data_IF_576856256583
#
_entry.id   IF_576856256583
#
_cell.length_a   1.000
_cell.length_b   1.000
_cell.length_c   1.000
_cell.angle_alpha   90.00
_cell.angle_beta   90.00
_cell.angle_gamma   90.00
#
_symmetry.space_group_name_H-M   'P 1'
#
loop_
_entity.id
_entity.type
_entity.pdbx_description
1 polymer ?
#
# COMPACT_ATOMS: atom_id res chain seq x y z
N UNK A 1 36.25 -11.38 -4.36
CA UNK A 1 35.55 -11.67 -4.74
C UNK A 1 34.27 -11.05 -4.80
N UNK A 2 33.23 -10.69 -5.94
CA UNK A 2 32.16 -9.71 -6.38
C UNK A 2 31.21 -9.63 -5.22
N UNK A 3 30.53 -8.53 -5.28
CA UNK A 3 29.54 -8.94 -4.31
C UNK A 3 28.20 -9.95 -4.70
N UNK A 4 28.32 -10.44 -5.89
CA UNK A 4 27.02 -11.03 -6.66
C UNK A 4 27.46 -12.61 -5.67
N UNK A 5 28.88 -13.14 -5.97
CA UNK A 5 29.10 -14.16 -5.34
C UNK A 5 28.82 -14.16 -3.43
N UNK A 6 29.38 -13.28 -2.61
CA UNK A 6 28.86 -12.95 -0.94
C UNK A 6 27.55 -13.64 -0.97
N UNK A 7 26.38 -12.87 -1.75
CA UNK A 7 25.15 -12.77 -1.82
C UNK A 7 24.52 -14.13 -1.95
N UNK A 8 25.00 -14.81 -3.48
CA UNK A 8 24.56 -16.37 -3.43
C UNK A 8 25.24 -17.36 -2.34
N UNK A 9 26.44 -17.36 -1.34
CA UNK A 9 27.13 -17.71 -0.37
C UNK A 9 26.03 -17.68 1.14
N UNK A 10 25.10 -16.51 0.99
CA UNK A 10 24.36 -16.17 2.01
C UNK A 10 23.07 -16.86 1.76
N UNK A 11 22.44 -16.79 0.90
CA UNK A 11 21.14 -17.64 0.17
C UNK A 11 21.56 -19.04 0.46
N UNK A 12 22.61 -19.61 0.23
CA UNK A 12 22.80 -20.95 0.40
C UNK A 12 22.92 -21.53 1.80
N UNK A 13 23.48 -20.66 2.64
CA UNK A 13 23.74 -20.85 4.20
C UNK A 13 21.94 -20.58 4.91
N UNK A 14 21.17 -19.54 4.41
CA UNK A 14 20.06 -19.40 4.92
C UNK A 14 19.45 -20.29 4.66
N UNK A 15 19.16 -21.17 3.12
CA UNK A 15 17.63 -22.05 2.10
C UNK A 15 17.99 -22.91 3.26
N UNK A 16 18.78 -24.10 3.83
CA UNK A 16 18.21 -25.30 4.91
C UNK A 16 17.56 -24.92 5.17
N UNK A 17 17.86 -23.70 6.47
CA UNK A 17 16.95 -23.37 7.72
C UNK A 17 15.02 -23.12 7.13
N UNK A 18 15.53 -22.33 6.05
CA UNK A 18 14.17 -21.31 5.61
C UNK A 18 12.98 -22.81 4.93
N UNK A 19 13.67 -23.72 4.38
CA UNK A 19 13.07 -25.44 3.49
C UNK A 19 12.43 -25.72 5.07
N UNK A 20 13.19 -25.98 5.88
CA UNK A 20 12.83 -26.62 7.50
C UNK A 20 12.24 -26.11 8.33
N UNK A 21 11.77 -24.81 8.00
CA UNK A 21 10.50 -23.74 8.50
C UNK A 21 9.68 -24.07 7.64
N UNK A 22 9.63 -24.03 6.27
CA UNK A 22 8.62 -23.83 5.34
C UNK A 22 7.74 -25.09 5.06
N UNK A 23 8.54 -26.28 4.96
CA UNK A 23 8.21 -27.81 4.62
C UNK A 23 7.75 -28.19 5.89
N UNK A 24 8.08 -27.58 7.38
CA UNK A 24 7.31 -28.63 8.43
C UNK A 24 6.39 -27.35 9.21
N UNK A 25 5.72 -26.09 9.01
CA UNK A 25 5.18 -25.15 9.24
C UNK A 25 3.92 -25.64 10.02
N UNK A 26 3.56 -26.87 9.70
CA UNK A 26 2.50 -27.17 10.40
C UNK A 26 2.31 -28.37 11.23
N UNK A 27 3.97 -28.78 11.33
CA UNK A 27 4.40 -29.62 12.62
C UNK A 27 5.24 -29.05 13.71
N UNK A 28 5.70 -28.27 12.91
CA UNK A 28 6.49 -27.48 14.33
C UNK A 28 5.58 -26.41 15.68
N UNK A 29 5.83 -26.40 16.72
CA UNK A 29 5.24 -25.46 17.89
C UNK A 29 6.38 -24.35 17.11
N UNK A 30 5.58 -23.53 17.92
CA UNK A 30 6.11 -21.85 18.07
C UNK A 30 7.09 -21.57 18.44
N UNK A 31 7.82 -22.31 19.34
CA UNK A 31 9.13 -22.36 20.01
C UNK A 31 10.01 -22.97 19.12
N UNK A 32 9.96 -24.04 17.99
CA UNK A 32 10.70 -24.76 17.58
C UNK A 32 10.55 -23.82 16.62
N UNK A 33 9.58 -22.61 15.62
CA UNK A 33 9.68 -22.05 14.52
C UNK A 33 10.39 -21.07 14.98
N UNK A 34 10.55 -20.35 16.20
CA UNK A 34 11.55 -19.14 16.64
C UNK A 34 13.07 -19.68 16.77
N UNK A 35 13.01 -21.08 17.12
CA UNK A 35 14.40 -21.80 16.83
C UNK A 35 15.02 -21.73 15.70
N UNK A 36 14.35 -22.31 14.62
CA UNK A 36 15.20 -22.52 13.01
C UNK A 36 15.09 -20.74 12.91
N UNK A 37 14.05 -19.76 12.81
CA UNK A 37 13.94 -17.99 12.35
C UNK A 37 15.28 -17.54 13.04
N UNK A 38 15.36 -18.05 14.32
CA UNK A 38 16.69 -17.80 15.14
C UNK A 38 17.95 -17.99 14.42
N UNK A 39 18.28 -18.94 14.11
CA UNK A 39 19.51 -19.76 13.45
C UNK A 39 19.63 -18.55 11.81
N UNK A 40 18.69 -18.04 11.45
CA UNK A 40 18.55 -17.38 9.76
C UNK A 40 18.64 -15.96 11.03
N UNK A 41 18.45 -15.58 11.81
CA UNK A 41 18.88 -14.10 12.58
C UNK A 41 19.94 -13.96 12.68
N UNK A 42 20.60 -15.39 12.90
CA UNK A 42 22.06 -15.50 13.62
C UNK A 42 22.99 -15.10 12.09
N UNK A 43 22.68 -15.82 11.27
CA UNK A 43 23.51 -15.82 9.89
C UNK A 43 23.21 -14.48 9.17
N UNK A 44 22.06 -13.83 9.70
CA UNK A 44 21.86 -12.49 8.81
C UNK A 44 22.22 -11.16 10.24
N UNK A 45 22.75 -11.17 11.32
CA UNK A 45 23.47 -10.59 11.86
C UNK A 45 25.22 -10.53 11.38
N UNK A 46 25.38 -11.84 11.23
CA UNK A 46 26.72 -12.16 11.44
C UNK A 46 27.10 -11.32 9.80
N UNK A 47 26.35 -11.51 9.21
CA UNK A 47 26.57 -10.91 7.66
C UNK A 47 26.42 -9.64 7.68
N UNK A 48 25.41 -8.75 8.43
CA UNK A 48 25.43 -7.44 8.10
C UNK A 48 26.64 -6.66 9.09
N UNK A 49 27.06 -6.96 10.10
CA UNK A 49 28.21 -6.96 11.08
C UNK A 49 29.45 -6.92 9.97
N UNK A 50 29.57 -7.67 9.56
CA UNK A 50 30.45 -7.97 8.47
C UNK A 50 30.64 -7.01 7.18
N UNK A 51 28.95 -6.89 6.96
CA UNK A 51 29.26 -5.82 5.87
C UNK A 51 29.70 -4.75 6.14
N UNK A 52 28.90 -4.47 7.18
CA UNK A 52 28.80 -2.88 7.61
C UNK A 52 27.59 -2.59 6.85
N UNK A 53 26.32 -2.76 7.26
CA UNK A 53 25.44 -2.58 5.94
C UNK A 53 24.01 -2.38 6.77
N UNK A 54 23.13 -1.16 6.59
CA UNK A 54 21.72 -1.86 7.21
C UNK A 54 20.54 -2.86 6.65
N UNK A 55 20.24 -3.34 7.81
CA UNK A 55 19.69 -4.54 7.76
C UNK A 55 18.62 -4.91 6.26
N UNK A 56 17.83 -3.61 6.14
CA UNK A 56 16.90 -3.57 4.85
C UNK A 56 17.75 -3.51 3.67
N UNK A 57 19.11 -3.17 3.63
CA UNK A 57 20.01 -3.31 2.21
C UNK A 57 20.64 -4.78 2.34
N UNK A 58 20.77 -5.77 3.15
CA UNK A 58 20.88 -6.73 2.72
C UNK A 58 19.85 -7.43 2.18
N UNK A 59 18.69 -7.08 2.92
CA UNK A 59 17.71 -8.10 2.34
C UNK A 59 16.91 -8.01 1.34
N UNK A 60 16.82 -6.64 0.80
CA UNK A 60 16.73 -6.37 -0.77
C UNK A 60 17.58 -7.19 -1.78
N UNK A 61 19.22 -7.59 -1.22
CA UNK A 61 20.28 -8.04 -1.81
C UNK A 61 19.64 -9.69 -2.18
N UNK A 62 19.43 -10.53 -0.75
CA UNK A 62 18.77 -11.63 -1.23
C UNK A 62 17.69 -11.78 -1.43
N UNK A 63 16.97 -11.13 -1.71
CA UNK A 63 15.07 -11.35 -2.13
C UNK A 63 15.46 -10.63 -3.87
N UNK A 64 16.13 -9.76 -3.99
CA UNK A 64 16.18 -9.70 -5.45
C UNK A 64 15.57 -8.88 -6.33
N UNK A 65 14.35 -8.38 -5.76
CA UNK A 65 13.39 -7.44 -5.94
C UNK A 65 13.73 -5.83 -5.30
N UNK A 66 13.61 -5.36 -6.12
CA UNK A 66 13.22 -3.80 -5.60
C UNK A 66 11.73 -3.37 -5.93
N UNK A 67 11.17 -2.41 -4.59
CA UNK A 67 10.20 -1.66 -4.80
C UNK A 67 10.40 -0.37 -5.90
N UNK A 68 11.46 -0.20 -6.35
CA UNK A 68 11.75 0.66 -7.52
C UNK A 68 11.86 0.38 -8.84
N UNK A 69 11.45 1.21 -9.32
CA UNK A 69 11.72 1.28 -11.17
C UNK A 69 12.65 0.48 -11.77
N UNK A 70 13.96 -0.91 -11.48
CA UNK A 70 14.81 -1.21 -11.59
C UNK A 70 13.75 -2.53 -11.27
N UNK A 71 13.94 -3.50 -12.68
CA UNK A 71 13.42 -4.67 -12.57
C UNK A 71 14.31 -5.91 -12.28
N UNK A 72 14.99 -5.69 -10.83
CA UNK A 72 15.61 -6.74 -10.89
C UNK A 72 15.55 -8.15 -10.81
N UNK A 73 15.80 -9.23 -11.16
CA UNK A 73 15.20 -10.37 -11.01
C UNK A 73 15.38 -11.03 -9.84
N UNK A 74 14.19 -11.72 -9.23
CA UNK A 74 13.87 -12.13 -7.84
C UNK A 74 15.29 -13.03 -7.74
N UNK A 75 16.25 -13.11 -6.81
CA UNK A 75 17.29 -13.98 -6.57
C UNK A 75 17.07 -15.26 -5.62
N UNK A 76 16.09 -15.21 -4.64
CA UNK A 76 15.30 -16.07 -3.92
C UNK A 76 14.23 -15.71 -3.11
N UNK A 77 13.41 -16.99 -3.04
CA UNK A 77 11.88 -17.17 -2.17
C UNK A 77 11.73 -16.80 -0.84
N UNK A 78 13.14 -16.43 -0.24
CA UNK A 78 13.29 -15.73 1.39
C UNK A 78 12.66 -14.37 1.50
N UNK A 79 11.50 -14.09 1.66
CA UNK A 79 10.80 -12.52 1.62
C UNK A 79 11.58 -11.58 2.46
N UNK A 80 11.45 -10.00 1.98
CA UNK A 80 12.52 -9.25 2.92
C UNK A 80 11.85 -9.13 4.47
N UNK A 81 10.36 -9.36 4.66
CA UNK A 81 9.50 -9.55 5.64
C UNK A 81 9.88 -10.33 6.92
N UNK A 82 10.34 -11.80 6.02
CA UNK A 82 10.75 -12.73 6.53
C UNK A 82 12.03 -12.85 7.60
N UNK A 83 12.76 -12.39 6.37
CA UNK A 83 14.23 -12.44 7.05
C UNK A 83 14.53 -10.70 8.05
N UNK A 84 13.35 -9.58 8.04
CA UNK A 84 12.99 -8.86 9.45
C UNK A 84 12.93 -9.79 10.22
N UNK A 85 11.64 -10.14 10.37
CA UNK A 85 11.14 -11.05 11.58
C UNK A 85 12.75 -12.23 12.21
N UNK A 86 13.32 -13.01 11.21
CA UNK A 86 14.49 -13.45 11.70
C UNK A 86 15.06 -12.81 12.40
N UNK A 87 15.91 -12.00 11.66
CA UNK A 87 17.05 -10.48 12.46
C UNK A 87 16.53 -10.02 13.70
N UNK A 88 14.82 -9.70 13.85
CA UNK A 88 14.05 -9.08 14.86
C UNK A 88 14.15 -10.32 16.24
N UNK A 89 13.80 -11.45 16.13
CA UNK A 89 13.84 -12.46 17.07
C UNK A 89 15.67 -12.64 17.59
N UNK A 90 16.34 -12.46 16.75
CA UNK A 90 17.59 -12.59 17.17
C UNK A 90 17.98 -11.84 17.61
N UNK A 91 17.62 -10.64 17.98
CA UNK A 91 17.81 -8.76 19.12
C UNK A 91 17.12 -9.42 19.63
N UNK A 92 15.66 -10.07 19.85
CA UNK A 92 15.01 -10.51 20.81
C UNK A 92 15.82 -11.22 22.25
N UNK A 93 16.11 -12.19 21.56
CA UNK A 93 16.45 -13.49 22.28
C UNK A 93 18.26 -13.60 21.91
N UNK A 94 18.79 -12.76 22.35
CA UNK A 94 20.14 -12.98 22.30
C UNK A 94 21.11 -14.56 22.37
N UNK A 95 20.82 -15.12 23.03
CA UNK A 95 21.11 -16.47 22.85
C UNK A 95 19.93 -17.36 22.40
N UNK A 96 20.19 -18.33 21.93
CA UNK A 96 19.08 -19.73 21.35
C UNK A 96 18.14 -20.05 22.47
N UNK A 97 18.64 -20.09 23.35
CA UNK A 97 18.26 -21.07 24.46
C UNK A 97 17.36 -19.89 25.71
N UNK A 98 17.74 -18.72 25.13
CA UNK A 98 16.67 -17.57 25.85
C UNK A 98 15.08 -17.67 25.20
N UNK A 99 15.37 -18.59 24.43
CA UNK A 99 13.70 -19.11 23.69
C UNK A 99 13.23 -19.99 24.55
N UNK A 100 13.88 -21.28 25.16
CA UNK A 100 13.45 -22.00 25.55
C UNK A 100 13.57 -21.78 27.28
N UNK A 101 14.15 -20.97 27.63
CA UNK A 101 13.63 -20.13 28.79
C UNK A 101 12.50 -19.61 29.26
N UNK A 102 12.60 -18.55 27.71
CA UNK A 102 11.23 -17.70 28.24
C UNK A 102 9.46 -17.95 27.65
N UNK A 103 9.86 -19.19 26.13
CA UNK A 103 8.93 -19.51 25.19
C UNK A 103 8.78 -21.14 25.21
N UNK A 104 9.60 -22.00 26.48
CA UNK A 104 9.19 -23.58 25.79
C UNK A 104 7.76 -24.09 25.82
N UNK A 105 7.36 -23.46 26.12
CA UNK A 105 5.87 -23.58 25.03
C UNK A 105 4.38 -23.13 24.54
N UNK A 106 5.48 -21.79 24.01
CA UNK A 106 4.40 -21.45 22.80
C UNK A 106 4.17 -22.32 21.97
N UNK A 107 2.99 -22.59 21.32
CA UNK A 107 2.21 -23.43 20.67
C UNK A 107 2.46 -22.83 19.29
N UNK A 108 2.40 -21.39 19.02
CA UNK A 108 2.22 -20.99 17.66
C UNK A 108 3.10 -19.90 17.69
N UNK A 109 3.52 -19.69 16.51
CA UNK A 109 4.57 -18.82 16.18
C UNK A 109 3.48 -17.35 15.68
N UNK A 110 2.82 -17.53 15.48
CA UNK A 110 1.76 -16.24 14.64
C UNK A 110 1.35 -15.51 16.32
N UNK A 111 1.21 -16.06 17.51
CA UNK A 111 0.85 -15.44 18.66
C UNK A 111 2.24 -14.49 19.09
N UNK A 112 3.47 -15.51 18.86
CA UNK A 112 4.74 -14.43 19.58
C UNK A 112 4.64 -13.20 18.18
N UNK A 113 4.30 -13.40 16.73
CA UNK A 113 4.52 -12.66 16.07
C UNK A 113 3.48 -11.41 16.13
N UNK A 114 2.60 -11.50 16.33
CA UNK A 114 1.62 -10.42 17.10
C UNK A 114 1.81 -9.96 18.02
N UNK A 115 2.83 -10.41 19.37
CA UNK A 115 3.17 -9.81 20.24
C UNK A 115 4.83 -8.94 20.02
N UNK A 116 5.45 -9.22 18.99
CA UNK A 116 6.62 -8.51 18.72
C UNK A 116 6.92 -7.63 19.29
N UNK A 117 6.15 -6.68 18.47
CA UNK A 117 6.69 -4.98 19.32
C UNK A 117 6.30 -4.99 20.79
N UNK A 118 5.61 -5.45 21.69
CA UNK A 118 6.34 -5.55 23.19
C UNK A 118 8.00 -6.09 23.59
N UNK A 119 8.27 -6.79 22.92
CA UNK A 119 9.36 -7.56 22.89
C UNK A 119 10.79 -6.72 22.52
N UNK A 120 10.45 -5.74 21.59
CA UNK A 120 11.63 -4.88 20.65
C UNK A 120 11.53 -3.99 20.52
N UNK A 121 10.25 -3.15 21.00
CA UNK A 121 10.02 -1.82 20.10
C UNK A 121 10.12 -0.50 21.46
N UNK A 122 11.49 0.22 21.89
CA UNK A 122 11.68 0.84 23.00
C UNK A 122 10.36 1.96 23.05
N UNK A 123 9.47 2.34 22.63
CA UNK A 123 7.97 2.94 22.81
C UNK A 123 6.98 1.95 23.81
N UNK A 124 6.73 0.73 23.52
CA UNK A 124 5.59 -0.26 24.27
C UNK A 124 6.04 -1.30 24.65
N UNK A 125 7.50 -1.57 24.65
CA UNK A 125 8.40 -2.77 25.02
C UNK A 125 7.80 -3.16 26.80
N UNK A 126 7.28 -4.23 26.82
CA UNK A 126 6.76 -4.43 27.94
C UNK A 126 8.23 -4.71 29.38
N UNK A 127 8.44 -4.36 30.32
CA UNK A 127 9.08 -4.87 30.97
C UNK A 127 8.91 -5.32 32.37
N UNK A 128 9.64 -5.91 33.40
CA UNK A 128 8.98 -6.43 34.98
C UNK A 128 8.06 -7.22 34.55
N UNK A 129 7.03 -6.68 35.74
CA UNK A 129 5.46 -7.45 35.72
C UNK A 129 5.05 -7.60 34.31
N UNK A 130 5.13 -6.87 33.55
CA UNK A 130 3.94 -6.64 32.04
C UNK A 130 4.78 -7.55 31.21
N UNK A 131 5.81 -8.18 31.36
CA UNK A 131 6.88 -9.05 30.26
C UNK A 131 6.33 -10.20 31.02
N UNK A 132 6.44 -10.63 32.32
CA UNK A 132 6.08 -11.95 32.81
C UNK A 132 4.64 -12.26 32.51
N UNK A 133 3.35 -11.15 32.98
CA UNK A 133 2.30 -11.60 31.90
C UNK A 133 2.03 -12.04 30.89
N UNK A 134 3.22 -11.33 29.63
CA UNK A 134 2.94 -12.05 28.36
C UNK A 134 3.27 -13.11 28.41
N UNK A 135 4.80 -13.28 28.92
CA UNK A 135 5.36 -14.65 28.56
C UNK A 135 4.28 -15.81 29.26
N UNK A 136 3.77 -15.60 30.25
CA UNK A 136 2.57 -16.46 31.01
C UNK A 136 1.65 -16.80 29.90
N UNK A 137 1.12 -15.51 29.35
CA UNK A 137 -0.12 -15.69 28.08
C UNK A 137 0.31 -16.41 27.41
N UNK A 138 1.57 -16.03 26.24
CA UNK A 138 2.59 -16.55 25.16
C UNK A 138 2.14 -18.25 25.61
N UNK A 139 2.84 -18.57 26.98
CA UNK A 139 2.98 -20.07 27.46
C UNK A 139 1.57 -20.99 27.74
N UNK A 140 0.49 -19.90 28.18
CA UNK A 140 -0.87 -20.48 28.64
C UNK A 140 -0.83 -22.05 27.41
N UNK A 141 -1.71 -22.95 28.13
CA UNK A 141 -2.80 -23.90 27.46
C UNK A 141 -3.45 -23.56 26.62
N UNK A 142 -3.90 -22.14 26.29
CA UNK A 142 -5.42 -21.06 25.90
C UNK A 142 -5.02 -22.00 24.55
N UNK A 143 -6.11 -21.69 23.54
CA UNK A 143 -6.04 -21.56 21.83
C UNK A 143 -5.84 -20.70 21.36
N UNK A 144 -4.87 -20.45 20.55
CA UNK A 144 -3.94 -19.81 19.67
C UNK A 144 -4.98 -18.37 19.43
N UNK A 145 -6.21 -18.46 18.74
CA UNK A 145 -7.20 -17.78 18.71
C UNK A 145 -7.55 -16.57 19.92
N UNK A 146 -7.59 -17.31 21.30
CA UNK A 146 -7.91 -16.61 22.27
C UNK A 146 -6.52 -15.63 22.40
N UNK A 147 -5.12 -16.35 22.41
CA UNK A 147 -3.97 -15.61 22.91
C UNK A 147 -3.72 -14.35 21.76
N UNK A 148 -4.16 -14.32 20.53
CA UNK A 148 -4.36 -13.23 19.64
C UNK A 148 -5.11 -12.46 19.92
N UNK A 149 -6.79 -12.92 20.48
CA UNK A 149 -7.61 -11.78 21.08
C UNK A 149 -6.99 -10.94 21.61
N UNK A 150 -6.45 -11.64 23.12
CA UNK A 150 -5.93 -10.41 23.79
C UNK A 150 -4.76 -9.91 23.58
N UNK A 151 -3.56 -10.41 22.99
CA UNK A 151 -2.85 -9.83 22.44
C UNK A 151 -3.16 -8.67 21.65
N UNK A 152 -3.92 -8.43 20.66
CA UNK A 152 -4.65 -7.35 19.92
C UNK A 152 -5.49 -5.96 21.48
N UNK A 153 -5.88 -7.24 22.43
CA UNK A 153 -6.65 -5.67 23.04
C UNK A 153 -5.35 -5.29 23.78
N UNK A 154 -4.19 -6.07 23.92
CA UNK A 154 -3.08 -5.05 24.52
C UNK A 154 -2.54 -4.12 23.58
N UNK A 155 -2.77 -4.82 22.46
CA UNK A 155 -1.82 -3.52 21.25
C UNK A 155 -2.77 -2.35 21.24
N UNK A 156 -4.46 -2.86 20.84
CA UNK A 156 -4.90 -1.23 21.17
C UNK A 156 -5.16 -0.38 22.46
N UNK A 157 -4.87 -0.99 23.87
CA UNK A 157 -4.77 -0.21 25.17
C UNK A 157 -3.22 0.41 25.04
N UNK A 158 -2.00 -0.54 24.48
CA UNK A 158 -1.01 0.40 24.79
C UNK A 158 -0.11 0.71 23.38
N UNK A 159 -0.34 0.35 22.73
CA UNK A 159 -0.06 0.95 20.85
C UNK A 159 -0.54 1.78 20.48
N UNK A 160 -1.78 1.93 20.65
CA UNK A 160 -2.93 3.38 20.46
C UNK A 160 -3.18 3.39 18.72
N UNK A 161 -2.66 2.38 17.96
CA UNK A 161 -2.65 2.99 16.70
C UNK A 161 -3.45 1.87 15.97
N UNK A 162 -4.61 2.34 15.69
CA UNK A 162 -5.32 2.47 14.50
C UNK A 162 -5.20 2.79 13.28
N UNK A 163 -3.72 1.93 12.67
CA UNK A 163 -3.65 2.47 11.37
C UNK A 163 -4.90 2.09 10.30
N UNK A 164 -6.54 2.32 10.21
CA UNK A 164 -7.09 2.47 9.73
C UNK A 164 -6.97 2.57 8.21
N UNK A 165 -7.37 1.80 7.04
CA UNK A 165 -6.74 1.85 5.69
C UNK A 165 -7.26 3.09 5.18
N UNK A 166 -8.35 4.19 5.64
CA UNK A 166 -8.85 5.10 5.82
C UNK A 166 -7.92 6.41 6.01
N UNK A 167 -6.84 6.17 6.92
CA UNK A 167 -6.07 7.22 7.48
C UNK A 167 -5.41 8.21 6.09
N UNK A 168 -5.48 9.69 6.65
CA UNK A 168 -5.46 10.40 5.51
C UNK A 168 -6.32 10.79 4.37
N UNK A 169 -7.51 9.94 4.16
CA UNK A 169 -7.96 10.32 3.30
C UNK A 169 -8.99 11.80 3.64
N UNK A 170 -9.24 12.19 4.24
CA UNK A 170 -10.06 12.96 5.07
C UNK A 170 -9.08 14.35 4.97
N UNK A 171 -7.49 14.24 4.48
CA UNK A 171 -7.15 15.16 3.68
C UNK A 171 -7.28 15.54 2.28
N UNK A 172 -8.04 14.74 1.85
CA UNK A 172 -8.66 14.72 0.18
C UNK A 172 -10.09 14.95 0.16
N UNK A 173 -10.61 15.32 1.45
CA UNK A 173 -12.32 15.87 1.10
C UNK A 173 -12.61 16.94 0.50
N UNK A 174 -11.34 18.06 0.27
CA UNK A 174 -11.75 19.17 -0.48
C UNK A 174 -11.60 18.74 -1.90
N UNK A 175 -10.95 17.61 -2.29
CA UNK A 175 -10.55 17.53 -4.07
C UNK A 175 -11.55 16.95 -4.58
N UNK A 176 -12.11 15.76 -3.34
CA UNK A 176 -13.55 15.18 -3.44
C UNK A 176 -14.35 16.13 -3.72
N UNK A 177 -14.91 16.90 -3.21
CA UNK A 177 -16.05 18.14 -3.26
C UNK A 177 -15.98 18.78 -4.20
N UNK A 178 -14.83 19.28 -4.61
CA UNK A 178 -14.18 20.17 -5.98
C UNK A 178 -14.47 18.70 -7.02
N UNK A 179 -14.51 17.80 -7.14
CA UNK A 179 -14.79 16.61 -7.88
C UNK A 179 -16.31 16.80 -8.50
N UNK A 180 -17.11 16.10 -7.42
CA UNK A 180 -18.38 16.19 -7.40
C UNK A 180 -18.83 17.29 -7.94
N UNK A 181 -18.68 18.84 -7.64
CA UNK A 181 -19.10 19.82 -8.46
C UNK A 181 -18.55 19.74 -9.91
N UNK A 182 -17.42 19.44 -10.51
CA UNK A 182 -16.83 19.80 -11.77
C UNK A 182 -17.91 18.63 -12.33
N UNK A 183 -17.84 17.16 -11.70
CA UNK A 183 -18.78 16.19 -12.29
C UNK A 183 -20.32 16.41 -12.32
N UNK A 184 -20.84 17.37 -11.96
CA UNK A 184 -22.43 17.83 -11.92
C UNK A 184 -22.27 19.00 -12.65
N UNK A 185 -21.57 19.74 -12.89
CA UNK A 185 -21.44 20.95 -13.67
C UNK A 185 -21.54 20.65 -15.31
N UNK A 186 -20.23 19.61 -15.55
CA UNK A 186 -20.06 18.79 -16.65
C UNK A 186 -21.07 18.51 -17.50
N UNK A 187 -21.92 17.24 -16.69
CA UNK A 187 -22.90 16.46 -16.66
C UNK A 187 -24.20 17.86 -16.99
N UNK A 188 -24.65 18.53 -16.06
CA UNK A 188 -25.60 19.56 -16.53
C UNK A 188 -25.39 20.51 -17.64
N UNK A 189 -24.29 20.78 -18.10
CA UNK A 189 -23.55 21.00 -19.15
C UNK A 189 -24.55 20.59 -20.96
N UNK A 190 -23.64 18.96 -20.71
CA UNK A 190 -24.10 17.91 -21.70
C UNK A 190 -25.77 17.52 -21.80
N UNK A 191 -26.55 17.92 -20.58
CA UNK A 191 -27.74 17.63 -20.79
C UNK A 191 -29.06 19.12 -21.06
N UNK A 192 -28.21 20.13 -20.19
CA UNK A 192 -29.62 20.66 -20.15
C UNK A 192 -28.89 22.42 -21.43
N UNK A 193 -27.97 22.12 -22.22
CA UNK A 193 -27.94 23.47 -22.63
C UNK A 193 -27.50 22.94 -24.54
N UNK A 194 -28.13 23.68 -25.04
CA UNK A 194 -27.66 23.51 -26.40
C UNK A 194 -25.69 24.39 -27.14
N UNK A 195 -25.36 23.17 -27.77
CA UNK A 195 -24.03 22.79 -28.06
C UNK A 195 -23.48 24.48 -28.56
N UNK A 196 -23.97 25.05 -29.49
CA UNK A 196 -23.53 26.74 -29.86
C UNK A 196 -23.60 27.38 -28.71
N UNK A 197 -24.45 27.61 -27.97
CA UNK A 197 -24.90 28.59 -26.59
C UNK A 197 -23.66 28.03 -25.86
N UNK A 198 -23.43 26.88 -25.44
CA UNK A 198 -22.29 26.66 -24.92
C UNK A 198 -21.61 26.75 -25.12
N UNK A 199 -21.08 26.83 -26.34
CA UNK A 199 -19.63 27.14 -27.20
C UNK A 199 -19.02 28.25 -27.54
N UNK A 200 -19.98 29.09 -27.36
CA UNK A 200 -19.96 30.48 -27.42
C UNK A 200 -19.27 31.30 -26.11
N UNK A 201 -20.02 30.67 -25.42
CA UNK A 201 -19.94 31.31 -24.03
C UNK A 201 -18.56 30.41 -23.26
N UNK A 202 -18.03 29.40 -23.53
CA UNK A 202 -16.90 28.73 -23.01
C UNK A 202 -15.80 29.24 -22.86
N UNK A 203 -15.48 29.89 -24.29
CA UNK A 203 -13.92 30.76 -24.22
C UNK A 203 -12.92 29.75 -24.31
N UNK A 204 -13.18 28.52 -24.46
CA UNK A 204 -11.66 27.85 -24.23
C UNK A 204 -11.37 26.79 -25.77
N UNK A 205 -10.45 27.03 -26.06
CA UNK A 205 -10.50 25.66 -27.34
C UNK A 205 -10.51 24.79 -26.54
N UNK A 206 -10.92 23.68 -28.49
CA UNK A 206 -11.23 22.39 -28.09
C UNK A 206 -10.05 21.44 -27.45
N UNK A 207 -8.56 22.24 -28.46
CA UNK A 207 -7.24 20.82 -27.51
C UNK A 207 -7.54 21.29 -26.29
N UNK A 208 -7.85 22.26 -25.75
CA UNK A 208 -7.59 22.32 -24.04
C UNK A 208 -8.50 21.79 -23.55
N UNK A 209 -9.06 21.71 -23.61
CA UNK A 209 -10.48 20.67 -23.49
C UNK A 209 -10.33 19.37 -23.12
N UNK A 210 -9.70 18.73 -24.45
CA UNK A 210 -9.21 17.64 -24.90
C UNK A 210 -7.83 17.01 -23.86
N UNK A 211 -6.89 18.06 -23.84
CA UNK A 211 -5.94 18.05 -22.48
C UNK A 211 -6.55 18.16 -21.45
N UNK A 212 -7.74 18.66 -21.16
CA UNK A 212 -8.46 18.34 -19.43
C UNK A 212 -8.96 17.02 -19.71
N UNK A 213 -9.52 16.52 -20.77
CA UNK A 213 -10.10 14.66 -20.98
C UNK A 213 -8.87 13.77 -20.50
N UNK A 214 -7.97 14.11 -21.13
CA UNK A 214 -7.04 13.39 -21.29
C UNK A 214 -5.78 12.92 -19.76
N UNK A 215 -5.23 14.21 -19.27
CA UNK A 215 -5.47 14.53 -17.55
C UNK A 215 -5.97 13.50 -17.29
N UNK A 216 -7.66 13.87 -16.65
CA UNK A 216 -8.28 13.47 -16.16
C UNK A 216 -8.60 12.41 -16.14
N UNK A 217 -8.55 11.27 -17.68
CA UNK A 217 -7.88 9.84 -17.95
C UNK A 217 -6.80 9.21 -16.97
N UNK A 218 -5.68 10.29 -17.26
CA UNK A 218 -4.51 9.67 -16.57
C UNK A 218 -4.62 9.39 -15.31
N UNK A 219 -5.49 10.27 -14.09
CA UNK A 219 -5.77 9.54 -12.64
C UNK A 219 -5.99 8.33 -13.10
N UNK A 220 -6.53 7.74 -13.35
CA UNK A 220 -6.95 6.33 -13.63
C UNK A 220 -5.64 5.58 -13.78
N UNK A 221 -4.55 5.94 -14.43
CA UNK A 221 -3.43 5.15 -14.56
C UNK A 221 -2.74 5.03 -13.30
N UNK A 222 -2.01 3.61 -13.40
CA UNK A 222 -1.07 3.47 -12.25
C UNK A 222 0.22 3.73 -12.63
N UNK A 223 0.89 4.14 -13.63
CA UNK A 223 1.79 4.05 -14.51
C UNK A 223 1.97 5.94 -14.16
N UNK A 224 3.79 6.21 -13.37
CA UNK A 224 3.92 7.66 -13.02
C UNK A 224 3.50 8.61 -14.59
N UNK A 225 2.57 8.62 -14.96
CA UNK A 225 2.37 10.06 -16.02
C UNK A 225 2.54 11.76 -14.93
N UNK A 226 3.47 12.03 -15.59
CA UNK A 226 3.33 13.68 -15.15
C UNK A 226 3.48 13.91 -16.47
N UNK A 227 2.32 14.40 -17.11
CA UNK A 227 2.03 15.40 -18.06
C UNK A 227 1.75 16.73 -18.05
N UNK A 228 2.52 17.04 -19.06
CA UNK A 228 2.35 18.99 -19.01
C UNK A 228 1.47 19.57 -18.82
N UNK A 229 1.32 20.09 -17.15
CA UNK A 229 0.00 21.09 -16.46
C UNK A 229 -0.27 22.22 -17.40
N UNK A 230 -1.61 22.38 -17.84
CA UNK A 230 -2.26 23.62 -18.26
C UNK A 230 -1.79 24.62 -17.04
N UNK A 231 -1.09 25.51 -18.29
CA UNK A 231 -0.73 26.55 -17.24
C UNK A 231 -1.36 28.18 -18.00
N UNK A 232 -2.89 27.96 -17.89
CA UNK A 232 -3.84 29.00 -18.58
C UNK A 232 -4.40 29.56 -17.15
N UNK A 233 -4.46 31.07 -16.88
CA UNK A 233 -4.47 32.07 -15.94
C UNK A 233 -5.60 32.53 -15.84
N UNK A 234 -6.83 32.24 -17.40
CA UNK A 234 -8.17 32.71 -17.47
C UNK A 234 -9.02 31.35 -17.63
N UNK A 235 -9.32 30.68 -16.93
CA UNK A 235 -10.07 29.51 -17.17
C UNK A 235 -11.21 29.68 -16.31
N UNK A 236 -12.01 29.67 -17.42
CA UNK A 236 -14.37 29.34 -16.53
C UNK A 236 -14.34 28.12 -15.84
N UNK A 237 -15.11 28.37 -14.87
CA UNK A 237 -15.25 26.62 -14.09
C UNK A 237 -16.54 26.20 -15.11
N UNK A 238 -16.36 24.80 -15.42
CA UNK A 238 -15.56 24.28 -14.31
C UNK A 238 -14.55 23.83 -14.61
N UNK A 239 -13.54 24.22 -15.58
CA UNK A 239 -12.13 23.73 -15.91
C UNK A 239 -11.11 24.52 -15.00
N UNK A 240 -11.57 25.47 -14.53
CA UNK A 240 -10.35 26.16 -13.14
C UNK A 240 -10.39 25.15 -11.92
N UNK A 241 -11.37 25.08 -11.76
CA UNK A 241 -11.42 23.47 -10.55
C UNK A 241 -11.12 22.80 -10.86
N UNK A 242 -11.10 21.94 -12.18
CA UNK A 242 -10.34 20.51 -12.35
C UNK A 242 -8.97 21.03 -12.60
N UNK A 243 -8.41 22.11 -13.06
CA UNK A 243 -7.09 22.42 -13.42
C UNK A 243 -6.71 22.42 -11.69
N UNK A 244 -6.82 23.04 -11.02
CA UNK A 244 -6.38 23.21 -9.17
C UNK A 244 -6.58 21.51 -8.88
N UNK A 245 -7.35 20.84 -8.87
CA UNK A 245 -7.10 19.39 -8.69
C UNK A 245 -6.35 18.58 -9.47
N UNK A 246 -6.00 18.82 -11.01
CA UNK A 246 -4.88 18.20 -11.58
C UNK A 246 -3.51 18.43 -11.15
N UNK A 247 -3.50 19.93 -10.94
CA UNK A 247 -2.02 20.36 -10.58
C UNK A 247 -1.65 19.86 -9.15
N UNK A 248 -1.94 19.73 -8.19
CA UNK A 248 -2.54 19.34 -6.65
C UNK A 248 -1.52 17.65 -7.12
N UNK A 249 -2.85 16.91 -7.90
CA UNK A 249 -2.35 15.47 -7.56
C UNK A 249 -1.52 15.23 -8.64
N UNK A 250 -1.09 15.52 -9.55
CA UNK A 250 0.11 15.40 -10.93
C UNK A 250 1.50 16.05 -10.79
N UNK A 251 1.63 16.41 -9.02
CA UNK A 251 3.23 16.89 -8.53
C UNK A 251 4.05 15.81 -8.11
N UNK A 252 5.19 15.50 -9.12
CA UNK A 252 6.32 14.50 -8.86
C UNK A 252 5.92 13.90 -7.51
N UNK A 253 5.75 14.42 -6.26
CA UNK A 253 6.11 13.94 -5.10
C UNK A 253 4.75 13.26 -4.42
N UNK A 254 3.51 13.21 -5.13
CA UNK A 254 2.42 12.69 -4.52
C UNK A 254 1.65 11.82 -5.51
N UNK A 255 2.25 10.95 -6.00
CA UNK A 255 1.48 9.25 -6.50
C UNK A 255 0.38 8.80 -5.32
N UNK A 256 1.20 8.92 -4.09
CA UNK A 256 0.36 8.57 -3.16
C UNK A 256 -0.94 9.01 -2.68
N UNK A 257 -0.82 10.37 -2.93
CA UNK A 257 -2.17 11.02 -3.19
C UNK A 257 -3.09 11.00 -4.42
N UNK A 258 -2.65 10.60 -5.54
CA UNK A 258 -3.22 10.23 -6.56
C UNK A 258 -4.22 8.72 -6.31
N UNK A 259 -3.24 7.49 -5.39
CA UNK A 259 -4.11 6.22 -5.29
C UNK A 259 -5.11 6.57 -4.00
N UNK A 260 -4.63 7.54 -3.01
CA UNK A 260 -5.49 7.85 -1.92
C UNK A 260 -7.02 8.55 -2.79
N UNK A 261 -7.16 9.47 -4.00
CA UNK A 261 -8.22 10.28 -5.02
C UNK A 261 -8.89 8.98 -5.33
N UNK A 262 -8.62 7.83 -5.76
CA UNK A 262 -8.95 7.13 -6.88
C UNK A 262 -9.45 5.56 -5.90
N UNK A 263 -9.30 6.24 -4.30
CA UNK A 263 -10.49 5.31 -3.10
C UNK A 263 -11.58 5.84 -2.86
N UNK A 264 -11.52 7.23 -3.00
CA UNK A 264 -12.64 8.45 -2.71
C UNK A 264 -13.58 8.21 -3.57
N UNK A 265 -13.14 8.68 -4.84
CA UNK A 265 -13.63 8.43 -6.30
C UNK A 265 -13.22 7.12 -7.27
N UNK A 266 -14.13 6.20 -7.31
CA UNK A 266 -14.15 5.26 -7.85
C UNK A 266 -13.42 5.52 -9.70
N UNK A 267 -12.26 4.54 -9.71
CA UNK A 267 -12.24 4.88 -11.20
C UNK A 267 -13.12 5.41 -12.46
N UNK A 268 -14.29 4.52 -12.46
CA UNK A 268 -15.30 4.67 -13.58
C UNK A 268 -16.15 5.70 -13.06
N UNK A 269 -16.20 6.68 -12.25
CA UNK A 269 -16.94 7.62 -12.33
C UNK A 269 -15.51 8.44 -12.60
N UNK A 270 -14.15 8.53 -12.49
CA UNK A 270 -13.12 9.52 -13.47
C UNK A 270 -12.92 9.30 -14.66
N UNK A 271 -13.24 8.00 -15.26
CA UNK A 271 -13.52 7.92 -16.78
C UNK A 271 -14.16 8.12 -17.21
N UNK A 272 -15.37 8.32 -16.52
CA UNK A 272 -16.84 8.87 -17.09
C UNK A 272 -17.05 10.09 -17.11
N UNK A 273 -16.16 11.01 -16.37
CA UNK A 273 -15.97 12.82 -16.57
C UNK A 273 -15.31 12.77 -17.27
N UNK A 274 -13.87 12.20 -17.74
CA UNK A 274 -12.95 12.80 -18.88
C UNK A 274 -13.84 12.19 -20.22
N UNK A 275 -14.87 11.10 -19.99
CA UNK A 275 -15.72 11.06 -21.75
C UNK A 275 -16.35 12.03 -21.77
N UNK A 276 -17.06 12.76 -20.61
CA UNK A 276 -18.04 13.75 -20.63
C UNK A 276 -17.36 15.15 -20.85
N UNK A 277 -15.95 15.44 -20.60
CA UNK A 277 -14.88 16.52 -21.02
C UNK A 277 -14.89 16.34 -22.15
N UNK A 278 -14.55 14.57 -22.96
CA UNK A 278 -14.21 15.10 -24.39
C UNK A 278 -15.61 15.00 -24.83
N UNK A 279 -16.55 14.90 -24.69
CA UNK A 279 -17.96 15.12 -25.37
C UNK A 279 -18.52 16.90 -25.87
N UNK A 280 -17.35 17.44 -25.11
CA UNK A 280 -17.66 18.79 -24.96
C UNK A 280 -16.92 19.69 -26.60
N UNK A 281 -15.97 18.68 -27.22
CA UNK A 281 -15.24 19.86 -27.89
C UNK A 281 -16.21 19.36 -29.02
N UNK A 282 -16.73 18.84 -30.06
CA UNK A 282 -18.10 18.30 -30.94
C UNK A 282 -19.37 18.35 -30.84
N UNK A 283 -19.80 18.46 -31.42
CA UNK A 283 -21.19 18.83 -31.45
C UNK A 283 -22.05 17.55 -31.77
N UNK A 284 -21.54 16.63 -32.41
CA UNK A 284 -21.76 15.45 -32.95
C UNK A 284 -21.73 14.25 -31.51
N UNK A 285 -20.42 14.54 -30.56
CA UNK A 285 -20.38 14.06 -29.59
C UNK A 285 -21.12 14.46 -28.21
N UNK A 286 -21.08 15.21 -28.32
CA UNK A 286 -22.20 16.20 -27.20
C UNK A 286 -23.31 15.56 -27.00
N UNK A 287 -24.21 15.78 -28.56
CA UNK A 287 -25.63 15.10 -28.81
C UNK A 287 -25.21 13.92 -29.05
N UNK A 288 -24.56 13.18 -29.37
CA UNK A 288 -24.62 11.41 -28.86
C UNK A 288 -24.95 11.30 -27.60
N UNK A 289 -23.80 11.67 -26.07
CA UNK A 289 -23.82 11.95 -24.92
C UNK A 289 -24.96 12.21 -24.57
N UNK A 290 -26.26 13.53 -24.68
CA UNK A 290 -27.18 13.26 -24.22
C UNK A 290 -28.65 12.39 -24.78
N UNK A 291 -28.15 11.84 -26.08
CA UNK A 291 -29.03 10.68 -26.42
C UNK A 291 -28.81 9.56 -25.72
N UNK A 292 -27.85 8.86 -25.13
CA UNK A 292 -27.28 7.99 -24.14
C UNK A 292 -27.79 7.92 -23.17
N UNK A 293 -28.03 8.98 -22.44
CA UNK A 293 -28.83 9.32 -21.12
C UNK A 293 -30.55 9.48 -21.36
N UNK A 294 -30.73 9.61 -22.50
CA UNK A 294 -32.45 9.90 -22.39
C UNK A 294 -33.05 8.28 -22.87
N UNK A 295 -32.45 7.37 -23.49
CA UNK A 295 -31.99 5.39 -24.00
C UNK A 295 -31.11 5.10 -23.00
N UNK A 296 -31.63 4.67 -21.31
CA UNK A 296 -30.33 3.80 -21.08
C UNK A 296 -30.84 2.64 -21.99
N UNK A 297 -29.73 2.21 -22.66
CA UNK A 297 -29.82 -0.09 -23.02
C UNK A 297 -30.07 -0.09 -22.07
N UNK A 298 -31.31 -1.48 -22.17
CA UNK A 298 -31.47 -2.21 -20.64
C UNK A 298 -30.09 -2.92 -20.55
N UNK A 299 -29.77 -3.09 -19.55
CA UNK A 299 -28.72 -4.40 -18.88
C UNK A 299 -29.60 -5.92 -19.03
N UNK A 300 -28.87 -6.40 -19.70
CA UNK A 300 -29.30 -7.68 -19.33
C UNK A 300 -29.25 -8.17 -17.68
N UNK A 301 -30.36 -8.97 -17.40
CA UNK A 301 -30.13 -9.47 -16.11
C UNK A 301 -28.84 -10.29 -15.83
N UNK A 302 -28.00 -10.54 -15.25
CA UNK A 302 -26.73 -11.04 -15.18
C UNK A 302 -26.85 -12.27 -15.23
N UNK A 303 -26.36 -13.36 -16.31
CA UNK A 303 -26.35 -14.62 -16.44
C UNK A 303 -24.67 -15.48 -16.06
#
# INVERSE_FOLDING_TARGET
MSNSNKINTIIKEITPHYNKYIGNKSNLSGAQSLKIMWDIGEILKIQIDKLNIPPHNLYRQIYGKSESNNNILQKSYITREFQGRCFRIRKIFPLKKDIDKQLPKLKSFTCFREAMPFFDNDKYKFEGIQKELLLKLLNSNIKSSSIISDIKKLQKNYIGINNTRKQRLDELNVEKEKFIFIYNEVYRILTNFEYETFKENLNVSNDLIINFSQLTSALVSEEIVTPDLIKSENLPEPFKSLNAILNKLFTKEKMTERSRFRRLIPPERISKLSDMIYALTEKKLFVHYNKRQANPTPTPPDG
#
